data_IF_223946135910
#
_entry.id   IF_223946135910
#
_cell.length_a   1.000
_cell.length_b   1.000
_cell.length_c   1.000
_cell.angle_alpha   90.00
_cell.angle_beta   90.00
_cell.angle_gamma   90.00
#
_symmetry.space_group_name_H-M   'P 1'
#
loop_
_entity.id
_entity.type
_entity.pdbx_description
1 polymer ?
#
# COMPACT_ATOMS: atom_id res chain seq x y z
N UNK A 1 18.34 -8.02 -22.06
CA UNK A 1 19.29 -6.91 -21.55
C UNK A 1 19.46 -7.23 -20.02
N UNK A 2 20.43 -7.20 -19.54
CA UNK A 2 20.56 -7.40 -18.23
C UNK A 2 20.23 -6.07 -17.67
N UNK A 3 18.90 -5.83 -16.24
CA UNK A 3 18.45 -4.72 -16.20
C UNK A 3 19.45 -4.24 -15.06
N UNK A 4 20.07 -3.21 -15.02
CA UNK A 4 21.36 -2.56 -14.01
C UNK A 4 20.54 -2.65 -12.98
N UNK A 5 19.69 -2.01 -12.69
CA UNK A 5 18.94 -1.90 -11.26
C UNK A 5 17.61 -1.93 -11.42
N UNK A 6 16.62 -2.53 -10.05
CA UNK A 6 16.03 -2.57 -10.04
C UNK A 6 15.28 -2.02 -8.43
N UNK A 7 14.10 -1.37 -8.30
CA UNK A 7 13.76 -0.50 -7.11
C UNK A 7 12.23 -0.88 -7.12
N UNK A 8 11.94 -1.73 -5.62
CA UNK A 8 10.49 -2.18 -5.48
C UNK A 8 10.18 -0.86 -4.55
N UNK A 9 9.06 -0.44 -4.37
CA UNK A 9 8.47 0.51 -3.19
C UNK A 9 7.02 -0.10 -2.76
N UNK A 10 7.36 0.13 -1.52
CA UNK A 10 6.22 0.21 -0.44
C UNK A 10 5.04 1.07 -1.50
N UNK A 11 3.77 1.57 -1.09
CA UNK A 11 2.57 2.47 -1.66
C UNK A 11 2.84 3.27 -0.41
N UNK A 12 1.96 3.15 0.53
CA UNK A 12 0.91 4.22 1.24
C UNK A 12 2.83 4.53 2.15
N UNK A 13 2.47 5.77 2.30
CA UNK A 13 3.46 6.01 3.47
C UNK A 13 5.18 6.27 2.93
N UNK A 14 5.57 5.66 1.52
CA UNK A 14 6.09 5.59 0.41
C UNK A 14 6.01 6.55 -0.54
N UNK A 15 5.07 5.90 -1.36
CA UNK A 15 5.38 6.85 -2.61
C UNK A 15 4.12 8.01 -2.55
N UNK A 16 3.48 7.44 -2.25
CA UNK A 16 1.52 8.35 -1.89
C UNK A 16 1.44 8.77 0.00
N UNK A 17 1.32 9.68 0.14
CA UNK A 17 0.82 10.27 1.68
C UNK A 17 -1.18 10.14 1.47
N UNK A 18 -1.02 8.71 1.77
CA UNK A 18 -2.86 8.56 2.38
C UNK A 18 -3.11 8.39 3.25
N UNK A 19 -2.40 8.98 3.78
CA UNK A 19 -3.04 8.94 5.28
C UNK A 19 -4.43 9.54 5.60
N UNK A 20 -4.52 10.77 4.90
CA UNK A 20 -5.96 11.50 4.75
C UNK A 20 -7.07 10.44 4.81
N UNK A 21 -7.29 9.94 3.06
CA UNK A 21 -8.39 9.37 3.10
C UNK A 21 -8.17 7.94 3.77
N UNK A 22 -7.27 7.39 3.82
CA UNK A 22 -7.16 6.31 4.95
C UNK A 22 -8.02 6.38 6.46
N UNK A 23 -8.01 7.58 6.90
CA UNK A 23 -7.94 8.08 8.16
C UNK A 23 -10.11 7.84 7.91
N UNK A 24 -10.18 8.80 6.99
CA UNK A 24 -11.47 9.24 6.46
C UNK A 24 -12.03 8.20 6.10
N UNK A 25 -11.84 7.00 5.38
CA UNK A 25 -13.05 5.62 5.32
C UNK A 25 -12.59 4.83 6.88
N UNK A 26 -11.90 5.19 7.63
CA UNK A 26 -11.79 4.38 8.92
C UNK A 26 -13.07 4.77 9.66
N UNK A 27 -12.47 6.63 9.71
CA UNK A 27 -13.42 7.28 10.31
C UNK A 27 -15.35 6.98 10.20
N UNK A 28 -15.44 6.95 9.32
CA UNK A 28 -16.49 6.65 8.05
C UNK A 28 -17.16 5.08 8.94
N UNK A 29 -16.16 4.31 8.87
CA UNK A 29 -16.99 2.97 9.80
C UNK A 29 -16.95 3.34 11.18
N UNK A 30 -16.27 3.87 11.70
CA UNK A 30 -16.35 4.00 13.30
C UNK A 30 -17.51 4.61 13.20
N UNK A 31 -17.76 5.73 12.65
CA UNK A 31 -19.65 6.54 12.91
C UNK A 31 -20.55 5.36 12.63
N UNK A 32 -20.25 4.61 11.49
CA UNK A 32 -21.53 4.12 10.89
C UNK A 32 -22.02 2.77 12.02
N UNK A 33 -20.50 1.98 12.81
CA UNK A 33 -20.98 1.36 13.37
C UNK A 33 -21.15 1.69 15.24
N UNK A 34 -21.17 2.77 15.21
CA UNK A 34 -21.13 3.67 16.85
C UNK A 34 -19.72 3.23 17.49
N UNK A 35 -19.00 3.51 17.26
CA UNK A 35 -17.40 4.15 17.48
C UNK A 35 -17.09 5.14 17.62
N UNK A 36 -16.17 5.48 18.30
CA UNK A 36 -15.59 6.59 18.02
C UNK A 36 -13.99 6.76 17.43
N UNK A 37 -14.76 8.29 16.47
CA UNK A 37 -14.09 8.49 15.56
C UNK A 37 -12.16 8.46 15.99
N UNK A 38 -11.09 8.55 15.36
CA UNK A 38 -9.92 8.02 15.57
C UNK A 38 -8.87 9.77 14.77
N UNK A 39 -7.94 10.02 15.84
CA UNK A 39 -7.54 11.20 14.70
C UNK A 39 -5.86 10.77 13.41
N UNK A 40 -5.80 11.55 12.54
CA UNK A 40 -4.91 11.09 11.58
C UNK A 40 -3.74 11.01 12.50
N UNK A 41 -3.21 11.34 13.39
CA UNK A 41 -2.01 10.61 14.15
C UNK A 41 -1.94 9.75 14.60
N UNK A 42 -3.03 9.24 14.60
CA UNK A 42 -3.16 7.34 14.66
C UNK A 42 -3.04 6.42 13.84
N UNK A 43 -3.10 7.00 12.70
CA UNK A 43 -2.81 6.19 11.57
C UNK A 43 -1.49 5.62 11.05
N UNK A 44 -0.07 5.98 11.91
CA UNK A 44 0.78 4.76 11.93
C UNK A 44 0.43 3.96 12.46
N UNK A 45 -0.04 4.04 13.52
CA UNK A 45 -0.48 2.67 14.30
C UNK A 45 -1.50 1.44 13.33
N UNK A 46 -2.08 1.92 12.89
CA UNK A 46 -3.23 1.44 12.51
C UNK A 46 -2.59 0.58 10.78
N UNK A 47 -2.17 1.48 9.95
CA UNK A 47 -1.93 1.34 8.63
C UNK A 47 -0.52 0.73 8.39
N UNK A 48 -0.48 -0.02 7.33
CA UNK A 48 1.00 -0.87 7.06
C UNK A 48 0.90 -2.08 6.65
N UNK A 49 -0.37 -2.92 7.11
CA UNK A 49 -0.16 -4.51 7.06
C UNK A 49 -1.87 -4.92 6.79
N UNK A 50 -2.43 -3.53 5.98
CA UNK A 50 -3.71 -4.09 4.84
C UNK A 50 -4.72 -3.33 5.67
N UNK A 51 -5.90 -3.55 5.22
CA UNK A 51 -7.22 -2.93 5.75
C UNK A 51 -8.26 -3.99 6.92
N UNK A 52 -7.82 -5.66 6.53
CA UNK A 52 -8.21 -6.59 7.51
C UNK A 52 -7.84 -6.18 9.20
N UNK A 53 -6.29 -5.91 9.11
CA UNK A 53 -5.42 -5.46 9.98
C UNK A 53 -5.47 -4.22 10.37
N UNK A 54 -6.21 -3.67 9.54
CA UNK A 54 -6.32 -1.92 10.14
C UNK A 54 -7.25 -1.88 11.24
N UNK A 55 -8.57 -2.47 10.38
CA UNK A 55 -9.64 -2.79 11.18
C UNK A 55 -9.64 -3.55 12.65
N UNK A 56 -8.79 -4.74 12.49
CA UNK A 56 -8.53 -5.44 13.86
C UNK A 56 -8.01 -4.58 14.67
N UNK A 57 -7.13 -3.88 14.35
CA UNK A 57 -6.44 -2.95 15.62
C UNK A 57 -6.91 -2.02 16.17
N UNK A 58 -8.52 -1.30 15.66
CA UNK A 58 -8.85 -0.60 15.85
C UNK A 58 -9.88 -0.89 16.88
N UNK A 59 -10.32 -1.84 16.96
CA UNK A 59 -11.06 -2.41 17.97
C UNK A 59 -10.62 -2.88 19.00
N UNK A 60 -9.29 -3.69 18.91
CA UNK A 60 -8.58 -4.90 20.01
C UNK A 60 -9.39 -5.93 20.19
N UNK A 61 -9.65 -5.75 21.54
CA UNK A 61 -10.48 -7.03 22.11
C UNK A 61 -12.31 -6.54 21.97
N UNK A 62 -12.61 -5.28 21.89
CA UNK A 62 -14.09 -5.00 21.75
C UNK A 62 -15.37 -5.90 20.88
N UNK A 63 -14.62 -6.02 19.52
CA UNK A 63 -15.10 -6.69 18.96
C UNK A 63 -14.95 -8.06 18.53
N UNK A 64 -15.54 -9.16 19.36
CA UNK A 64 -14.86 -10.62 19.34
C UNK A 64 -16.07 -11.39 18.08
N UNK A 65 -16.93 -10.21 17.36
CA UNK A 65 -17.76 -11.47 16.41
C UNK A 65 -17.09 -10.96 15.13
N UNK A 66 -16.33 -12.19 14.26
CA UNK A 66 -15.70 -12.03 13.37
C UNK A 66 -16.71 -11.32 11.62
N UNK A 67 -17.89 -12.12 12.02
CA UNK A 67 -18.93 -11.28 10.92
C UNK A 67 -19.09 -9.95 11.13
N UNK A 68 -19.14 -8.79 12.01
CA UNK A 68 -19.04 -8.08 11.82
C UNK A 68 -17.97 -7.43 11.58
N UNK A 69 -16.41 -7.92 11.77
CA UNK A 69 -15.12 -7.55 11.49
C UNK A 69 -15.14 -7.64 10.11
N UNK A 70 -15.99 -8.48 9.81
CA UNK A 70 -15.55 -8.39 8.00
C UNK A 70 -16.45 -7.95 7.66
N UNK A 71 -17.72 -7.44 8.18
CA UNK A 71 -18.88 -6.18 7.81
C UNK A 71 -18.15 -4.61 7.80
N UNK A 72 -17.34 -4.71 8.57
CA UNK A 72 -16.58 -3.22 8.53
C UNK A 72 -15.11 -3.52 7.55
N UNK A 73 -14.97 -4.19 7.31
CA UNK A 73 -13.32 -4.42 6.34
C UNK A 73 -13.92 -4.28 5.10
N UNK A 74 -15.00 -4.93 4.89
CA UNK A 74 -15.77 -4.29 3.17
C UNK A 74 -16.30 -3.02 3.27
N UNK A 75 -17.08 -2.30 4.40
CA UNK A 75 -17.15 -0.96 4.34
C UNK A 75 -16.31 -0.26 3.92
N UNK A 76 -14.94 -0.10 4.99
CA UNK A 76 -13.50 0.58 4.57
C UNK A 76 -13.00 0.22 3.47
N UNK A 77 -13.08 -0.84 2.63
CA UNK A 77 -13.14 -1.12 1.19
C UNK A 77 -13.93 -0.39 0.25
N UNK A 78 -14.74 -0.29 0.52
CA UNK A 78 -15.98 0.31 -0.33
C UNK A 78 -15.66 1.55 -0.29
N UNK A 79 -16.13 2.30 0.91
CA UNK A 79 -15.90 3.58 0.95
C UNK A 79 -14.47 4.74 0.57
N UNK A 80 -13.30 3.52 0.63
CA UNK A 80 -12.10 3.91 0.52
C UNK A 80 -12.16 3.96 -1.16
N UNK A 81 -12.49 2.92 -1.52
CA UNK A 81 -12.40 2.45 -3.30
C UNK A 81 -13.04 4.19 -4.11
N UNK A 82 -13.96 3.95 -3.15
CA UNK A 82 -15.15 6.11 -3.86
C UNK A 82 -14.01 7.12 -3.61
N UNK A 83 -13.38 7.41 -2.72
CA UNK A 83 -12.77 8.41 -1.81
C UNK A 83 -11.03 8.17 -1.96
N UNK A 84 -10.41 7.35 -2.90
CA UNK A 84 -9.36 7.06 -2.81
C UNK A 84 -8.35 8.11 -2.62
N UNK A 85 -8.46 8.99 -4.04
CA UNK A 85 -7.36 10.08 -4.56
C UNK A 85 -8.56 11.51 -3.93
N UNK A 86 -8.62 11.61 -2.79
CA UNK A 86 -9.55 13.08 -2.21
C UNK A 86 -8.68 13.96 -1.33
N UNK A 87 -7.75 12.87 -0.73
CA UNK A 87 -6.70 13.72 -0.06
C UNK A 87 -4.95 13.47 -0.19
N UNK A 88 -5.24 12.15 -1.19
CA UNK A 88 -4.13 11.56 -1.24
C UNK A 88 -3.40 12.10 -2.03
N UNK A 89 -1.91 11.97 -2.03
CA UNK A 89 -0.90 12.87 -2.80
C UNK A 89 0.56 11.93 -2.80
N UNK A 90 0.94 12.24 -3.85
CA UNK A 90 2.45 12.13 -3.97
C UNK A 90 3.35 12.33 -3.05
N UNK A 91 4.47 11.89 -2.54
CA UNK A 91 5.22 12.63 -0.90
C UNK A 91 5.72 13.45 -2.30
N UNK A 92 6.25 14.42 -1.29
CA UNK A 92 7.15 15.54 -2.22
C UNK A 92 8.74 14.65 -2.53
N UNK A 93 9.25 15.22 -3.71
CA UNK A 93 10.00 15.06 -4.49
C UNK A 93 9.86 13.35 -5.34
N UNK A 94 8.96 12.59 -4.67
CA UNK A 94 8.76 11.31 -5.45
C UNK A 94 8.50 11.22 -7.46
N UNK A 95 7.85 12.26 -7.75
CA UNK A 95 7.36 12.31 -9.04
C UNK A 95 8.46 12.68 -9.96
N UNK A 96 9.34 13.76 -9.31
CA UNK A 96 10.65 14.20 -9.94
C UNK A 96 12.01 12.55 -9.96
N UNK A 97 11.51 12.05 -8.94
CA UNK A 97 12.58 10.99 -8.71
C UNK A 97 11.91 9.89 -9.61
N UNK A 98 10.84 9.38 -9.91
CA UNK A 98 10.48 8.48 -10.75
C UNK A 98 10.32 8.89 -12.03
N UNK A 99 10.61 10.78 -12.52
CA UNK A 99 10.80 10.71 -14.05
C UNK A 99 12.25 10.49 -13.76
N UNK A 100 13.49 10.95 -13.41
CA UNK A 100 14.19 10.43 -12.95
C UNK A 100 15.06 9.30 -13.13
N UNK A 101 14.16 8.37 -12.28
CA UNK A 101 14.99 6.85 -12.52
C UNK A 101 14.55 6.61 -14.06
N UNK A 102 13.44 6.74 -14.66
CA UNK A 102 13.27 6.25 -15.87
C UNK A 102 14.09 6.71 -16.87
N UNK A 103 14.93 8.53 -16.73
CA UNK A 103 15.73 8.60 -17.63
C UNK A 103 16.95 7.62 -17.41
N UNK A 104 17.17 6.72 -16.19
CA UNK A 104 18.51 6.00 -16.38
C UNK A 104 18.04 4.77 -16.36
N UNK A 105 16.91 3.96 -16.88
CA UNK A 105 16.24 2.97 -17.15
C UNK A 105 16.45 2.46 -15.84
N UNK A 106 16.03 2.47 -15.04
CA UNK A 106 16.31 1.47 -14.06
C UNK A 106 14.73 1.41 -14.01
N UNK A 107 14.86 0.02 -13.75
CA UNK A 107 13.06 -1.27 -13.53
C UNK A 107 12.70 -0.72 -11.98
N UNK A 108 11.52 -0.32 -12.01
CA UNK A 108 10.36 0.23 -11.08
C UNK A 108 9.41 -1.06 -10.94
N UNK A 109 9.21 -1.22 -9.65
CA UNK A 109 7.53 -1.70 -9.32
C UNK A 109 7.02 -1.37 -8.18
N UNK A 110 5.85 -1.39 -7.79
CA UNK A 110 5.32 -1.43 -6.24
C UNK A 110 4.99 -2.60 -6.16
N UNK A 111 5.21 -3.26 -4.22
CA UNK A 111 5.33 -3.73 -3.90
C UNK A 111 4.10 -3.15 -1.80
N UNK A 112 3.13 -3.64 -2.27
CA UNK A 112 1.97 -3.27 -1.06
C UNK A 112 1.24 -3.82 -0.40
N UNK A 113 0.98 -4.03 0.81
CA UNK A 113 -0.09 -4.58 1.84
C UNK A 113 -1.38 -4.47 1.37
N UNK A 114 -1.77 -3.01 0.50
CA UNK A 114 -2.85 -2.56 -0.14
C UNK A 114 -3.51 -3.86 -1.56
N UNK A 115 -5.12 -3.95 -1.47
CA UNK A 115 -5.11 -4.68 -2.39
C UNK A 115 -4.70 -3.98 -3.93
N UNK A 116 -4.33 -4.84 -4.68
CA UNK A 116 -3.53 -4.73 -6.23
C UNK A 116 -4.34 -3.64 -6.64
N UNK A 117 -5.90 -4.31 -6.81
CA UNK A 117 -6.81 -3.58 -7.64
C UNK A 117 -7.09 -2.09 -6.92
N UNK A 118 -7.22 -1.66 -5.68
CA UNK A 118 -7.09 -0.25 -5.15
C UNK A 118 -5.41 0.61 -5.49
N UNK A 119 -4.18 -0.58 -5.14
CA UNK A 119 -2.95 0.28 -5.47
C UNK A 119 -2.69 0.58 -6.97
N UNK A 120 -3.72 0.24 -7.98
CA UNK A 120 -3.54 0.19 -9.38
C UNK A 120 -4.48 1.54 -10.14
N UNK A 121 -6.02 1.34 -8.89
CA UNK A 121 -6.86 2.89 -9.02
C UNK A 121 -6.33 3.90 -8.55
N UNK A 122 -5.16 4.11 -7.00
CA UNK A 122 -4.57 5.23 -6.95
C UNK A 122 -3.67 5.77 -7.85
N UNK A 123 -2.86 4.88 -7.88
CA UNK A 123 -1.42 5.23 -8.81
C UNK A 123 -1.84 5.86 -10.55
N UNK A 124 -3.24 5.08 -10.73
CA UNK A 124 -3.73 5.54 -12.09
C UNK A 124 -4.07 7.22 -11.99
N UNK A 125 -4.63 6.92 -10.82
CA UNK A 125 -5.54 8.31 -10.85
C UNK A 125 -4.58 9.84 -10.02
N UNK A 126 -3.48 9.03 -9.35
CA UNK A 126 -2.14 10.01 -9.25
C UNK A 126 -1.29 10.70 -10.45
N UNK A 127 -1.82 9.90 -11.58
CA UNK A 127 -1.09 9.99 -12.71
C UNK A 127 0.66 9.13 -12.47
N UNK A 128 0.87 8.23 -11.80
CA UNK A 128 2.56 7.93 -11.28
C UNK A 128 2.44 6.52 -11.74
N UNK A 129 1.20 5.54 -12.61
CA UNK A 129 0.98 3.87 -12.73
C UNK A 129 2.07 3.89 -14.16
N UNK A 130 2.28 4.54 -14.55
CA UNK A 130 2.78 4.29 -16.10
C UNK A 130 4.47 4.29 -15.79
N UNK A 131 5.09 5.01 -14.74
CA UNK A 131 6.39 4.24 -14.32
C UNK A 131 6.87 3.00 -13.80
N UNK A 132 5.64 2.09 -13.65
CA UNK A 132 6.11 0.97 -13.02
C UNK A 132 5.78 -0.04 -13.79
N UNK A 133 6.61 -1.20 -14.21
CA UNK A 133 6.36 -2.13 -14.97
C UNK A 133 5.57 -3.07 -14.47
N UNK A 134 5.50 -3.00 -12.85
CA UNK A 134 4.40 -3.95 -12.31
C UNK A 134 3.83 -3.56 -11.00
N UNK A 135 3.06 -4.50 -10.50
CA UNK A 135 2.32 -3.59 -9.23
C UNK A 135 1.85 -4.87 -8.73
N UNK A 136 2.42 -4.84 -7.31
CA UNK A 136 1.70 -6.25 -6.51
C UNK A 136 0.77 -5.72 -5.31
N UNK A 137 0.20 -6.18 -4.96
CA UNK A 137 -0.73 -6.16 -3.95
C UNK A 137 -0.82 -7.36 -2.90
N UNK A 138 -1.30 -7.13 -1.82
CA UNK A 138 -2.00 -8.25 -1.01
C UNK A 138 -2.39 -8.96 -1.55
N UNK A 139 -3.64 -9.13 -2.50
CA UNK A 139 -3.89 -10.37 -3.02
C UNK A 139 -3.65 -10.80 -4.31
N UNK A 140 -2.34 -10.14 -5.04
CA UNK A 140 -1.63 -10.84 -6.53
C UNK A 140 -1.25 -12.20 -6.19
N UNK A 141 -0.38 -12.62 -4.75
CA UNK A 141 0.08 -13.96 -4.33
C UNK A 141 -0.56 -14.34 -3.70
N UNK A 142 -0.64 -15.66 -2.93
CA UNK A 142 -0.96 -16.15 -1.80
C UNK A 142 -0.27 -15.98 -0.80
N UNK A 143 0.81 -14.86 -1.16
CA UNK A 143 1.77 -14.29 0.10
C UNK A 143 2.01 -13.00 0.25
N UNK A 144 1.93 -12.38 1.11
CA UNK A 144 2.41 -10.39 1.11
C UNK A 144 3.39 -10.20 2.11
N UNK A 145 3.77 -9.35 2.13
CA UNK A 145 5.42 -8.60 2.75
C UNK A 145 4.23 -8.93 4.37
N UNK A 146 5.14 -8.94 5.47
CA UNK A 146 7.13 -9.46 5.05
C UNK A 146 7.23 -10.53 4.28
N UNK A 147 6.50 -11.89 3.63
CA UNK A 147 7.18 -12.65 3.18
C UNK A 147 7.68 -12.30 1.92
N UNK A 148 9.39 -12.60 2.27
CA UNK A 148 10.00 -12.30 1.45
C UNK A 148 9.76 -12.53 -0.47
N UNK A 149 8.67 -13.71 -0.58
CA UNK A 149 8.34 -14.36 -1.77
C UNK A 149 7.85 -13.28 -2.51
N UNK A 150 6.95 -12.45 -1.74
CA UNK A 150 6.10 -11.17 -2.50
C UNK A 150 7.08 -10.28 -3.09
N UNK A 151 8.16 -10.00 -2.96
CA UNK A 151 9.31 -8.92 -3.35
C UNK A 151 9.91 -10.20 -4.69
N UNK A 152 10.44 -11.39 -4.53
CA UNK A 152 11.40 -12.01 -5.34
C UNK A 152 10.52 -12.72 -6.63
N UNK A 153 9.23 -12.63 -6.46
CA UNK A 153 8.38 -13.07 -7.76
C UNK A 153 8.10 -11.65 -8.23
N UNK A 154 7.49 -10.74 -7.63
CA UNK A 154 7.87 -9.37 -8.89
C UNK A 154 9.11 -8.99 -9.30
N UNK A 155 10.52 -8.84 -8.69
CA UNK A 155 12.05 -8.90 -9.14
C UNK A 155 11.54 -10.24 -10.83
N UNK A 156 11.58 -11.52 -10.42
CA UNK A 156 11.42 -12.79 -11.42
C UNK A 156 10.46 -11.93 -12.75
N UNK A 157 9.13 -11.39 -12.29
CA UNK A 157 7.92 -11.32 -13.20
C UNK A 157 8.34 -9.86 -14.35
N UNK A 158 9.56 -8.81 -13.90
CA UNK A 158 9.79 -7.87 -14.49
C UNK A 158 10.90 -7.82 -15.04
N UNK A 159 11.80 -9.17 -14.89
CA UNK A 159 12.78 -10.04 -15.55
C UNK A 159 13.95 -8.93 -14.16
N UNK A 160 13.90 -8.43 -13.55
CA UNK A 160 15.12 -7.94 -12.77
C UNK A 160 16.21 -8.64 -12.25
N UNK A 161 17.26 -8.64 -11.52
CA UNK A 161 17.87 -9.13 -10.91
C UNK A 161 18.30 -8.78 -9.05
N UNK A 162 18.37 -9.74 -8.67
CA UNK A 162 17.75 -9.68 -7.34
C UNK A 162 18.96 -9.26 -6.42
N UNK A 163 20.41 -9.41 -6.87
CA UNK A 163 21.22 -8.53 -6.28
C UNK A 163 21.52 -7.18 -6.49
N UNK A 164 21.07 -6.97 -7.34
CA UNK A 164 20.77 -5.02 -7.82
C UNK A 164 19.71 -4.90 -7.55
N UNK A 165 18.37 -5.17 -6.73
CA UNK A 165 17.22 -4.59 -6.17
C UNK A 165 17.12 -4.03 -5.17
N UNK A 166 16.74 -2.77 -4.99
CA UNK A 166 16.64 -2.26 -3.42
C UNK A 166 15.01 -2.07 -3.44
N UNK A 167 14.81 -2.62 -2.18
CA UNK A 167 13.43 -2.20 -1.35
C UNK A 167 13.03 -0.67 -0.49
N UNK A 168 12.46 -0.24 -0.86
CA UNK A 168 12.05 1.14 -0.53
C UNK A 168 10.53 1.27 0.13
N UNK A 169 10.45 1.35 1.43
CA UNK A 169 9.77 1.64 2.52
C UNK A 169 9.78 2.23 3.31
N UNK A 170 8.45 2.64 4.12
CA UNK A 170 8.63 3.13 5.32
C UNK A 170 8.11 2.27 6.79
N UNK A 171 7.74 1.17 6.60
CA UNK A 171 7.53 0.28 8.00
C UNK A 171 8.07 -0.91 7.80
N UNK A 172 8.34 -1.53 9.44
CA UNK A 172 8.79 -2.85 10.06
C UNK A 172 9.05 -3.70 8.85
N UNK A 173 7.48 -3.89 8.17
CA UNK A 173 6.75 -5.38 6.98
C UNK A 173 7.77 -4.98 5.88
N UNK A 174 8.22 -4.13 5.56
CA UNK A 174 9.29 -3.60 4.00
C UNK A 174 10.54 -3.88 4.41
N UNK A 175 11.07 -3.39 5.61
CA UNK A 175 12.72 -4.34 6.06
C UNK A 175 13.00 -5.73 6.62
N UNK A 176 11.32 -5.97 6.85
CA UNK A 176 11.39 -7.40 6.93
C UNK A 176 11.55 -8.60 6.15
N UNK A 177 10.65 -7.46 4.52
CA UNK A 177 10.70 -8.64 3.42
C UNK A 177 11.92 -8.58 2.37
N UNK A 178 12.97 -7.52 2.79
CA UNK A 178 13.99 -7.72 1.93
C UNK A 178 15.22 -8.25 2.67
#
# INVERSE_FOLDING_TARGET
>A
MNKNLTILFDLDGTLVDTAPDLMDAHNHVMKKFGHKEKKLSDIKSLAGKGAWVMMQRSFREEIKDEKIKKEMTKEFIDFYSQNIDKGSKPINGVVEFLKWAKTKNISMAVCTNKQERLAVDLLKKLKIYEYFEYVAGSDTFSFNKPDPRHLTDVVEIIQGNLNKTIMVGDSEVDGMSA
#
